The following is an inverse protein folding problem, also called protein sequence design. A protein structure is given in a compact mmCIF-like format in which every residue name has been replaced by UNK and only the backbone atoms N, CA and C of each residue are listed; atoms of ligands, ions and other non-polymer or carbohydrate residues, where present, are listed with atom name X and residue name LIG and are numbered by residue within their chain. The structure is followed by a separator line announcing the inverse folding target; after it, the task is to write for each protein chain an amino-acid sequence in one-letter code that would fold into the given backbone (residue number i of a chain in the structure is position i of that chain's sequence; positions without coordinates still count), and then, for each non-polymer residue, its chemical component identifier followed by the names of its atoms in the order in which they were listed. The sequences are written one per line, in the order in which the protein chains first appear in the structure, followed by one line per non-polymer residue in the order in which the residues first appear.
data_IF_460271845386
#
_entry.id   IF_460271845386
#
_cell.length_a   1.000
_cell.length_b   1.000
_cell.length_c   1.000
_cell.angle_alpha   90.00
_cell.angle_beta   90.00
_cell.angle_gamma   90.00
#
_symmetry.space_group_name_H-M   'P 1'
#
loop_
_entity.id
_entity.type
_entity.pdbx_description
1 polymer ?
#
# COMPACT_ATOMS: atom_id res chain seq x y z
N UNK A 1 -20.28 -10.81 -18.09
CA UNK A 1 -18.67 -10.32 -18.52
C UNK A 1 -19.34 -8.87 -18.10
N UNK A 2 -18.88 -8.31 -17.50
CA UNK A 2 -18.71 -6.92 -16.51
C UNK A 2 -17.83 -5.66 -16.97
N UNK A 3 -18.54 -4.41 -18.01
CA UNK A 3 -17.94 -3.42 -18.11
C UNK A 3 -17.36 -2.84 -17.72
N UNK A 4 -15.27 -2.75 -17.70
CA UNK A 4 -14.80 -1.76 -16.70
C UNK A 4 -15.31 -0.45 -16.87
N UNK A 5 -15.56 -0.14 -15.48
CA UNK A 5 -15.83 1.64 -15.44
C UNK A 5 -14.74 2.25 -16.23
N UNK A 6 -15.06 2.69 -17.14
CA UNK A 6 -13.76 4.01 -17.92
C UNK A 6 -13.33 4.63 -17.22
N UNK A 7 -12.45 4.74 -16.75
CA UNK A 7 -11.11 6.02 -16.16
C UNK A 7 -11.26 7.51 -16.60
N UNK A 8 -12.03 8.24 -16.48
CA UNK A 8 -11.80 9.33 -16.77
C UNK A 8 -10.91 10.43 -16.36
N UNK A 9 -9.49 9.88 -17.92
CA UNK A 9 -8.19 10.72 -17.51
C UNK A 9 -8.53 12.03 -18.46
N UNK A 10 -7.61 13.31 -17.85
CA UNK A 10 -7.85 14.83 -18.76
C UNK A 10 -6.76 14.22 -20.09
N UNK A 11 -6.87 15.67 -20.70
CA UNK A 11 -6.11 15.26 -22.17
C UNK A 11 -4.66 15.55 -21.82
N UNK A 12 -4.01 16.34 -20.84
CA UNK A 12 -2.87 16.29 -20.09
C UNK A 12 -2.46 14.63 -19.91
N UNK A 13 -3.35 14.04 -19.36
CA UNK A 13 -3.02 12.45 -18.99
C UNK A 13 -2.56 11.23 -19.96
N UNK A 14 -4.10 11.80 -20.70
CA UNK A 14 -4.37 11.05 -22.11
C UNK A 14 -3.09 11.23 -23.21
N UNK A 15 -2.61 12.36 -22.48
CA UNK A 15 -1.21 12.68 -23.96
C UNK A 15 0.10 12.08 -22.96
N UNK A 16 -0.09 11.81 -22.18
CA UNK A 16 1.04 11.06 -21.20
C UNK A 16 0.95 10.00 -21.58
N UNK A 17 -0.54 9.11 -21.50
CA UNK A 17 -0.87 7.52 -21.52
C UNK A 17 -0.54 7.56 -23.02
N UNK A 18 -0.08 8.37 -23.76
CA UNK A 18 -0.53 8.37 -25.61
C UNK A 18 1.70 7.89 -26.20
N UNK A 19 2.04 9.02 -25.03
CA UNK A 19 3.50 8.69 -25.00
C UNK A 19 4.33 7.76 -24.34
N UNK A 20 4.18 7.20 -23.29
CA UNK A 20 4.41 5.93 -22.54
C UNK A 20 3.77 4.83 -23.65
N UNK A 21 2.73 4.50 -23.51
CA UNK A 21 2.50 3.45 -24.51
C UNK A 21 2.69 3.63 -26.15
N UNK A 22 1.88 4.27 -26.44
CA UNK A 22 2.42 4.39 -28.28
C UNK A 22 3.95 4.43 -28.54
N UNK A 23 4.21 5.60 -28.22
CA UNK A 23 5.58 5.82 -28.79
C UNK A 23 6.48 5.44 -28.12
N UNK A 24 6.52 5.25 -26.72
CA UNK A 24 7.49 4.26 -26.34
C UNK A 24 8.57 4.92 -25.11
N UNK A 25 8.44 6.09 -25.05
CA UNK A 25 8.72 7.63 -24.54
C UNK A 25 9.44 7.35 -23.28
N UNK A 26 10.55 7.99 -22.66
CA UNK A 26 10.95 7.68 -21.41
C UNK A 26 10.50 9.02 -20.94
N UNK A 27 9.34 9.05 -20.19
CA UNK A 27 8.82 10.70 -19.57
C UNK A 27 8.83 10.69 -18.08
N UNK A 28 9.21 11.19 -17.60
CA UNK A 28 9.20 12.17 -16.43
C UNK A 28 7.54 12.84 -16.37
N UNK A 29 6.56 12.45 -15.36
CA UNK A 29 4.88 13.51 -15.36
C UNK A 29 5.41 13.54 -13.81
N UNK A 30 4.51 15.24 -13.42
CA UNK A 30 4.69 15.51 -12.24
C UNK A 30 3.56 16.33 -11.64
N UNK A 31 3.58 17.27 -11.23
CA UNK A 31 2.12 18.02 -10.90
C UNK A 31 1.97 18.09 -9.03
N UNK A 32 1.37 18.77 -8.83
CA UNK A 32 0.76 19.32 -7.04
C UNK A 32 0.05 18.15 -6.90
N UNK A 33 0.17 18.04 -5.23
CA UNK A 33 -0.69 17.06 -4.57
C UNK A 33 -2.03 16.78 -5.07
N UNK A 34 -3.10 15.96 -5.63
CA UNK A 34 -4.31 15.80 -6.21
C UNK A 34 -4.22 15.55 -7.15
N UNK A 35 -3.43 16.09 -8.32
CA UNK A 35 -3.07 15.97 -9.66
C UNK A 35 -3.61 14.86 -10.42
N UNK A 36 -3.89 13.85 -10.14
CA UNK A 36 -4.25 12.38 -10.62
C UNK A 36 -3.17 11.55 -10.93
N UNK A 37 -1.63 11.86 -10.70
CA UNK A 37 -0.40 11.20 -11.06
C UNK A 37 -0.60 9.80 -11.16
N UNK A 38 -1.31 9.11 -9.78
CA UNK A 38 -1.01 7.88 -9.04
C UNK A 38 -2.25 6.86 -10.34
N UNK A 39 -3.68 7.55 -10.52
CA UNK A 39 -4.48 7.33 -11.12
C UNK A 39 -3.68 7.16 -12.97
N UNK A 40 -3.30 8.12 -13.10
CA UNK A 40 -2.39 8.21 -14.38
C UNK A 40 -1.45 6.92 -14.70
N UNK A 41 -0.63 6.39 -13.51
CA UNK A 41 0.43 5.24 -12.93
C UNK A 41 -0.43 4.09 -13.37
N UNK A 42 -1.32 4.08 -12.98
CA UNK A 42 -2.33 2.74 -12.65
C UNK A 42 -2.89 2.40 -14.48
N UNK A 43 -3.62 3.52 -14.92
CA UNK A 43 -4.06 3.66 -16.40
C UNK A 43 -2.54 2.83 -17.15
N UNK A 44 -1.83 3.60 -17.19
CA UNK A 44 -0.57 3.43 -17.79
C UNK A 44 -0.10 1.90 -17.55
N UNK A 45 -0.03 1.34 -16.10
CA UNK A 45 0.34 -0.26 -16.02
C UNK A 45 -0.63 -1.06 -16.85
N UNK A 46 -1.88 -0.64 -16.30
CA UNK A 46 -2.76 -1.86 -17.24
C UNK A 46 -2.58 -2.00 -18.83
N UNK A 47 -2.38 -0.63 -19.39
CA UNK A 47 -2.39 -0.22 -20.83
C UNK A 47 -0.96 -1.30 -21.11
N UNK A 48 0.41 -1.03 -20.73
CA UNK A 48 1.43 -1.69 -20.43
C UNK A 48 0.95 -3.01 -20.42
N UNK A 49 0.62 -3.73 -19.34
CA UNK A 49 0.48 -4.77 -19.37
C UNK A 49 -0.47 -5.82 -20.18
N UNK A 50 -1.66 -5.01 -20.40
CA UNK A 50 -2.20 -5.30 -22.01
C UNK A 50 -1.44 -5.24 -23.28
N UNK A 51 -0.55 -4.40 -23.46
CA UNK A 51 0.17 -4.08 -24.78
C UNK A 51 1.19 -5.52 -24.74
N UNK A 52 1.66 -5.73 -23.57
CA UNK A 52 3.00 -6.83 -23.11
C UNK A 52 2.13 -7.89 -22.66
N UNK A 53 0.46 -8.22 -22.95
CA UNK A 53 0.15 -9.73 -22.77
C UNK A 53 1.35 -10.90 -22.52
N UNK A 54 1.41 -11.29 -23.92
CA UNK A 54 2.52 -12.63 -23.99
C UNK A 54 4.09 -12.28 -22.82
N UNK A 55 4.24 -11.28 -22.56
CA UNK A 55 5.71 -11.28 -21.45
C UNK A 55 5.34 -10.61 -20.29
N UNK A 56 4.44 -11.28 -19.43
CA UNK A 56 3.90 -10.47 -17.87
C UNK A 56 4.58 -9.94 -17.45
N UNK A 57 6.38 -10.73 -17.51
CA UNK A 57 7.52 -10.38 -16.53
C UNK A 57 8.59 -9.05 -17.31
N UNK A 58 8.03 -8.58 -18.24
CA UNK A 58 8.76 -6.93 -18.52
C UNK A 58 8.11 -5.81 -18.05
N UNK A 59 7.64 -5.81 -17.41
CA UNK A 59 7.27 -4.26 -16.88
C UNK A 59 7.61 -4.72 -15.34
N UNK A 60 8.27 -3.40 -15.12
CA UNK A 60 9.11 -3.79 -13.90
C UNK A 60 8.26 -2.53 -12.90
N UNK A 61 7.04 -2.40 -11.75
CA UNK A 61 6.85 -1.84 -11.26
C UNK A 61 7.66 -1.50 -9.93
N UNK A 62 7.88 -0.34 -9.70
CA UNK A 62 8.70 0.50 -8.43
C UNK A 62 8.50 1.60 -7.83
N UNK A 63 8.64 1.59 -6.78
CA UNK A 63 8.41 2.94 -6.06
C UNK A 63 9.40 3.32 -4.96
N UNK A 64 10.18 4.82 -4.62
CA UNK A 64 11.18 5.14 -3.62
C UNK A 64 10.93 4.16 -1.92
N UNK A 65 9.45 3.79 -1.60
CA UNK A 65 9.30 3.19 -0.29
C UNK A 65 8.38 2.28 -0.47
N UNK A 66 8.65 1.29 0.36
CA UNK A 66 7.44 0.08 0.49
C UNK A 66 6.32 0.23 0.64
N UNK A 67 5.79 1.26 1.00
CA UNK A 67 4.16 1.69 1.20
C UNK A 67 3.46 2.07 -0.11
N UNK A 68 4.31 2.81 -0.71
CA UNK A 68 4.54 3.53 -2.49
C UNK A 68 4.08 2.24 -2.95
N UNK A 69 5.70 1.44 -2.88
CA UNK A 69 5.40 0.27 -4.28
C UNK A 69 4.48 -0.93 -3.82
N UNK A 70 3.70 -1.06 -2.36
CA UNK A 70 2.49 -2.11 -2.22
C UNK A 70 1.24 -1.31 -2.85
N UNK A 71 0.96 0.09 -2.85
CA UNK A 71 -0.22 1.01 -3.44
C UNK A 71 -0.52 1.17 -4.99
N UNK A 72 1.16 0.28 -5.19
CA UNK A 72 1.01 0.34 -7.32
C UNK A 72 1.44 -1.37 -7.47
N UNK A 73 1.24 -2.18 -6.56
CA UNK A 73 1.52 -3.68 -6.73
C UNK A 73 2.97 -3.90 -7.29
N UNK A 74 4.06 -3.20 -6.73
CA UNK A 74 5.35 -3.51 -7.37
C UNK A 74 6.36 -3.57 -6.06
N UNK A 75 7.48 -3.81 -5.88
CA UNK A 75 8.46 -3.65 -4.82
C UNK A 75 9.21 -2.38 -5.03
N UNK A 76 10.19 -2.07 -3.99
CA UNK A 76 11.36 -0.69 -3.47
C UNK A 76 11.85 -1.04 -5.10
N UNK A 77 12.24 0.36 -5.13
CA UNK A 77 13.58 0.57 -6.54
C UNK A 77 14.76 -0.22 -5.99
N UNK A 78 15.11 -0.26 -4.74
CA UNK A 78 16.17 -0.73 -3.89
C UNK A 78 16.27 -2.18 -4.67
N UNK A 79 15.21 -3.21 -4.00
CA UNK A 79 15.07 -4.28 -4.04
C UNK A 79 15.01 -5.13 -5.39
N UNK A 80 14.50 -4.25 -6.57
CA UNK A 80 14.31 -4.42 -7.97
C UNK A 80 16.10 -4.36 -8.56
N UNK A 81 16.45 -3.23 -8.18
CA UNK A 81 17.35 -3.09 -8.73
C UNK A 81 19.02 -3.55 -8.09
N UNK A 82 18.73 -4.70 -6.64
CA UNK A 82 19.48 -5.44 -6.46
C UNK A 82 20.50 -4.81 -5.39
N UNK A 83 20.11 -3.68 -5.05
CA UNK A 83 21.03 -2.27 -4.29
C UNK A 83 20.51 -2.17 -2.60
N UNK A 84 21.62 -2.87 -2.08
CA UNK A 84 21.58 -2.68 -0.62
C UNK A 84 22.09 -0.73 -0.60
N UNK A 85 21.24 -0.19 0.07
CA UNK A 85 21.94 1.49 0.73
C UNK A 85 23.25 1.73 0.79
N UNK A 86 24.06 0.65 1.24
CA UNK A 86 25.09 1.52 1.65
C UNK A 86 26.93 0.84 0.86
N UNK A 87 25.93 0.09 -0.31
CA UNK A 87 27.02 -0.29 -1.28
C UNK A 87 26.81 0.46 -2.38
N UNK A 88 28.08 1.20 -2.52
CA UNK A 88 28.56 1.95 -3.88
C UNK A 88 29.60 1.41 -4.91
N UNK A 89 30.26 -0.10 -4.29
CA UNK A 89 31.10 -0.79 -5.31
C UNK A 89 30.05 -0.85 -6.41
N UNK A 90 29.95 -0.55 -7.64
CA UNK A 90 29.47 -1.09 -9.22
C UNK A 90 30.23 -2.62 -9.40
N UNK A 91 30.62 -2.90 -9.42
CA UNK A 91 31.71 -3.78 -10.11
C UNK A 91 31.18 -5.20 -9.04
N UNK A 92 31.47 -4.76 -7.81
CA UNK A 92 31.17 -6.21 -7.14
C UNK A 92 29.36 -5.90 -6.73
N UNK A 93 28.81 -4.97 -7.33
CA UNK A 93 27.08 -5.07 -7.70
C UNK A 93 26.97 -5.46 -8.93
N UNK A 94 27.97 -5.87 -9.87
CA UNK A 94 27.35 -6.74 -11.16
C UNK A 94 27.71 -8.16 -10.56
N UNK A 95 28.67 -8.48 -9.89
CA UNK A 95 29.15 -9.50 -9.49
C UNK A 95 28.13 -10.54 -9.18
N UNK A 96 27.27 -9.97 -7.63
CA UNK A 96 26.41 -10.09 -7.00
C UNK A 96 25.31 -10.25 -7.98
N UNK A 97 24.99 -9.72 -8.64
CA UNK A 97 23.65 -9.45 -9.72
C UNK A 97 23.81 -10.60 -10.39
N UNK A 98 25.26 -11.18 -11.18
CA UNK A 98 25.02 -12.27 -12.18
C UNK A 98 24.86 -12.92 -11.04
N UNK A 99 25.77 -13.63 -10.13
CA UNK A 99 25.33 -14.76 -9.47
C UNK A 99 23.89 -15.16 -9.14
N UNK A 100 23.38 -14.13 -8.65
CA UNK A 100 21.66 -14.19 -8.59
C UNK A 100 21.06 -13.66 -9.69
N UNK A 101 20.72 -15.45 -10.24
CA UNK A 101 20.01 -15.46 -11.48
C UNK A 101 18.74 -14.74 -11.61
N UNK A 102 18.04 -14.70 -10.86
CA UNK A 102 16.73 -13.87 -10.90
C UNK A 102 16.36 -12.34 -11.12
N UNK A 103 17.54 -11.86 -10.12
CA UNK A 103 17.71 -10.57 -10.41
C UNK A 103 18.15 -10.14 -11.90
N UNK A 104 19.42 -11.13 -12.20
CA UNK A 104 19.69 -10.95 -13.51
C UNK A 104 19.12 -11.19 -15.08
N UNK A 105 17.88 -11.76 -14.04
CA UNK A 105 16.82 -11.60 -15.62
C UNK A 105 15.89 -10.80 -15.37
N UNK A 106 15.70 -10.59 -14.18
CA UNK A 106 15.09 -8.89 -14.04
C UNK A 106 15.57 -7.88 -14.83
N UNK A 107 16.19 -7.47 -14.75
CA UNK A 107 17.58 -6.56 -15.24
C UNK A 107 17.68 -6.88 -17.21
N UNK A 108 17.81 -8.14 -17.44
CA UNK A 108 17.45 -8.48 -18.89
C UNK A 108 16.30 -8.01 -19.70
N UNK A 109 14.93 -8.99 -18.83
CA UNK A 109 14.12 -8.71 -19.48
C UNK A 109 13.20 -7.70 -18.91
N UNK A 110 13.54 -6.66 -17.95
CA UNK A 110 12.57 -5.31 -18.19
C UNK A 110 13.05 -4.86 -19.03
N UNK A 111 11.91 -4.37 -19.74
CA UNK A 111 11.62 -3.41 -21.12
C UNK A 111 10.70 -2.02 -20.45
N UNK A 112 10.21 -2.07 -19.66
CA UNK A 112 9.37 -0.71 -18.45
C UNK A 112 9.73 -0.93 -17.28
N UNK A 113 10.45 0.09 -16.90
CA UNK A 113 11.20 0.58 -15.18
C UNK A 113 10.03 1.51 -14.83
N UNK A 114 8.67 1.49 -14.16
CA UNK A 114 8.13 2.19 -13.46
C UNK A 114 8.83 2.59 -11.89
N UNK A 115 8.65 4.03 -12.02
CA UNK A 115 9.68 4.38 -10.84
C UNK A 115 7.91 5.47 -10.25
N UNK A 116 7.49 5.14 -8.98
CA UNK A 116 6.69 6.09 -8.31
C UNK A 116 7.36 7.14 -7.06
N UNK A 117 6.60 8.05 -6.87
CA UNK A 117 7.58 8.67 -5.67
C UNK A 117 9.21 9.14 -5.51
N UNK A 118 9.34 9.62 -7.12
CA UNK A 118 10.91 9.33 -7.55
C UNK A 118 11.59 10.51 -6.14
N UNK A 119 10.81 11.72 -5.81
CA UNK A 119 11.58 12.51 -5.22
C UNK A 119 12.28 12.32 -3.56
N UNK A 120 12.04 11.24 -3.66
CA UNK A 120 12.66 9.87 -2.54
C UNK A 120 13.86 9.50 -2.79
N UNK A 121 13.77 9.98 -4.30
CA UNK A 121 15.18 8.86 -4.76
C UNK A 121 16.38 9.44 -4.60
N UNK A 122 17.30 9.38 -4.22
CA UNK A 122 18.67 9.60 -4.25
C UNK A 122 19.21 9.87 -5.99
N UNK A 123 19.98 10.60 -5.93
CA UNK A 123 20.59 11.32 -7.33
C UNK A 123 21.82 10.14 -7.77
N UNK A 124 22.74 9.28 -6.70
CA UNK A 124 23.92 8.48 -6.75
C UNK A 124 23.28 7.18 -6.59
N UNK A 125 21.53 7.00 -5.91
CA UNK A 125 21.31 6.01 -6.63
C UNK A 125 20.40 5.44 -8.16
N UNK A 126 20.21 6.71 -8.64
CA UNK A 126 19.69 7.06 -10.26
C UNK A 126 21.01 6.29 -10.98
N UNK A 127 22.00 6.92 -10.62
CA UNK A 127 23.49 7.03 -11.43
C UNK A 127 23.89 5.76 -11.56
N UNK A 128 23.67 4.67 -10.23
CA UNK A 128 24.15 3.67 -10.59
C UNK A 128 23.08 2.62 -11.04
N UNK A 129 21.71 2.71 -10.85
CA UNK A 129 21.52 1.79 -11.55
C UNK A 129 21.17 1.81 -13.33
N UNK A 130 21.16 3.16 -13.99
CA UNK A 130 21.57 3.32 -14.67
C UNK A 130 23.00 3.03 -15.43
N UNK A 131 24.06 2.89 -14.66
CA UNK A 131 25.34 2.45 -14.67
C UNK A 131 25.03 0.54 -15.21
N UNK A 132 24.54 0.06 -14.08
CA UNK A 132 24.04 -1.08 -14.33
C UNK A 132 23.22 -1.71 -14.89
N UNK A 133 22.38 -0.84 -15.70
CA UNK A 133 21.70 -1.43 -16.58
C UNK A 133 22.76 -1.41 -18.24
N UNK A 134 23.34 -0.58 -18.36
CA UNK A 134 23.92 -0.58 -19.30
C UNK A 134 25.20 -1.33 -19.54
N UNK A 135 25.46 -1.94 -17.78
CA UNK A 135 26.56 -3.11 -18.43
C UNK A 135 26.29 -4.63 -17.90
N UNK A 136 24.55 -4.55 -17.39
CA UNK A 136 24.07 -5.76 -17.26
C UNK A 136 23.58 -6.55 -18.71
N UNK A 137 22.74 -5.47 -19.19
CA UNK A 137 22.17 -5.85 -21.34
C UNK A 137 22.93 -6.18 -21.65
N UNK A 138 22.52 -6.51 -22.89
CA UNK A 138 23.15 -6.22 -24.05
C UNK A 138 24.04 -5.02 -24.40
N UNK A 139 25.29 -5.12 -25.22
CA UNK A 139 26.03 -3.76 -25.24
C UNK A 139 25.19 -2.74 -26.08
N UNK A 140 24.52 -1.53 -25.75
CA UNK A 140 23.35 -1.34 -26.70
C UNK A 140 24.37 0.40 -25.88
N UNK A 141 23.82 1.41 -26.67
CA UNK A 141 24.42 2.97 -26.61
C UNK A 141 23.23 3.91 -26.21
N UNK A 142 21.97 3.06 -25.85
CA UNK A 142 20.72 4.19 -25.68
C UNK A 142 20.43 3.80 -23.85
N UNK A 143 20.23 4.71 -23.26
CA UNK A 143 19.80 5.50 -22.32
C UNK A 143 19.58 4.13 -20.88
N UNK A 144 20.26 4.31 -20.04
CA UNK A 144 19.80 3.07 -19.37
C UNK A 144 19.70 1.28 -19.88
N UNK A 145 20.42 0.80 -20.33
CA UNK A 145 20.25 0.18 -21.00
C UNK A 145 19.18 -0.55 -21.93
N UNK A 146 18.62 0.67 -22.51
CA UNK A 146 17.43 0.56 -23.62
C UNK A 146 16.05 0.12 -22.70
N UNK A 147 15.87 0.70 -21.48
CA UNK A 147 14.83 -0.01 -21.16
C UNK A 147 13.95 1.68 -20.81
N UNK A 148 12.92 0.94 -21.22
CA UNK A 148 12.12 2.76 -20.85
C UNK A 148 11.94 2.96 -19.79
N UNK A 149 11.81 4.08 -18.96
CA UNK A 149 11.70 4.82 -17.71
C UNK A 149 10.18 5.68 -17.57
N UNK A 150 9.37 5.09 -16.83
CA UNK A 150 8.02 5.69 -16.83
C UNK A 150 8.30 6.32 -15.23
N UNK A 151 8.67 7.76 -15.14
CA UNK A 151 9.18 8.50 -14.04
C UNK A 151 7.79 9.29 -13.07
N UNK A 152 7.66 9.24 -11.82
CA UNK A 152 6.70 10.11 -11.56
C UNK A 152 6.34 10.75 -9.97
N UNK A 153 6.73 11.66 -9.72
CA UNK A 153 6.55 12.28 -8.79
C UNK A 153 6.99 13.89 -8.38
N UNK A 154 6.36 14.10 -7.21
CA UNK A 154 6.60 16.04 -6.86
C UNK A 154 8.14 16.43 -6.36
N UNK A 155 8.79 17.10 -6.87
CA UNK A 155 10.04 17.22 -6.06
C UNK A 155 10.14 17.96 -4.81
N UNK A 156 8.95 18.65 -5.15
CA UNK A 156 8.43 20.45 -3.55
C UNK A 156 8.02 19.12 -2.56
N UNK A 157 7.77 17.79 -2.75
CA UNK A 157 7.13 17.06 -1.19
C UNK A 157 8.70 16.61 -0.95
N UNK A 158 8.78 15.15 -0.51
CA UNK A 158 9.68 14.38 0.63
C UNK A 158 10.76 14.56 0.08
N UNK A 159 12.15 15.32 0.19
CA UNK A 159 13.55 14.90 -0.26
C UNK A 159 14.16 13.33 -0.58
N UNK A 160 15.29 13.20 -1.08
CA UNK A 160 15.71 12.08 -0.66
C UNK A 160 16.24 11.78 0.84
N UNK A 161 16.16 10.56 2.05
CA UNK A 161 16.54 10.31 3.16
C UNK A 161 17.59 11.00 2.74
N UNK A 162 18.81 11.62 3.60
CA UNK A 162 19.99 11.68 3.85
C UNK A 162 20.72 11.20 5.49
N UNK A 163 21.90 10.99 5.51
CA UNK A 163 22.20 10.98 6.91
C UNK A 163 23.18 12.42 7.18
N UNK A 164 22.98 12.45 9.02
CA UNK A 164 23.09 13.73 9.70
C UNK A 164 22.72 15.26 8.70
N UNK A 165 23.25 16.21 8.47
CA UNK A 165 23.13 17.30 7.68
C UNK A 165 23.78 17.31 6.24
N UNK A 166 23.80 16.15 5.32
CA UNK A 166 24.08 16.08 4.14
C UNK A 166 23.02 17.12 3.31
N UNK A 167 23.62 17.39 2.22
CA UNK A 167 22.54 18.27 1.42
C UNK A 167 21.61 16.71 0.51
N UNK A 168 20.98 17.11 0.46
CA UNK A 168 20.00 15.83 -0.67
C UNK A 168 20.41 15.90 -1.88
N UNK A 169 21.00 15.21 -2.72
CA UNK A 169 21.11 15.12 -4.14
C UNK A 169 20.08 14.36 -4.47
N UNK A 170 19.28 15.13 -5.17
CA UNK A 170 18.34 14.68 -6.48
C UNK A 170 18.27 13.99 -7.42
N UNK A 171 17.19 13.27 -7.99
CA UNK A 171 17.49 12.14 -9.14
C UNK A 171 17.68 13.42 -10.25
N UNK A 172 17.04 14.58 -9.86
CA UNK A 172 17.04 15.13 -11.62
C UNK A 172 17.84 16.10 -12.07
N UNK A 173 19.43 15.99 -10.51
CA UNK A 173 20.22 16.66 -10.39
C UNK A 173 21.31 15.94 -11.50
N UNK A 174 21.41 14.44 -11.45
CA UNK A 174 21.90 13.51 -11.98
C UNK A 174 22.48 13.78 -13.43
N UNK A 175 23.67 13.30 -14.01
CA UNK A 175 23.48 12.97 -15.64
C UNK A 175 22.96 12.14 -15.85
N UNK A 176 22.90 10.60 -15.50
CA UNK A 176 21.99 10.00 -15.81
C UNK A 176 20.76 10.18 -15.95
N UNK A 177 19.87 11.46 -15.29
CA UNK A 177 18.64 11.68 -15.21
C UNK A 177 18.40 12.62 -16.61
N UNK A 178 19.31 13.13 -17.48
CA UNK A 178 19.29 14.19 -17.64
C UNK A 178 19.23 13.74 -19.56
N UNK A 179 20.02 12.28 -19.51
CA UNK A 179 20.34 11.26 -20.74
C UNK A 179 19.23 10.40 -20.99
N UNK A 180 18.51 9.70 -19.52
CA UNK A 180 17.53 8.95 -19.90
C UNK A 180 15.87 9.04 -19.93
N UNK A 181 15.83 10.50 -18.82
CA UNK A 181 14.06 11.16 -19.09
C UNK A 181 14.23 12.23 -19.96
N UNK A 182 13.54 11.11 -21.10
CA UNK A 182 13.23 12.32 -22.75
C UNK A 182 12.05 13.26 -22.95
N UNK A 183 11.10 13.18 -21.93
CA UNK A 183 9.92 14.29 -21.90
C UNK A 183 9.79 14.75 -20.41
N UNK A 184 9.56 15.79 -19.89
CA UNK A 184 8.90 15.89 -19.09
C UNK A 184 7.46 16.77 -19.04
N UNK A 185 6.41 16.12 -18.50
CA UNK A 185 5.26 16.55 -18.45
C UNK A 185 4.12 17.19 -17.10
N UNK A 186 4.06 18.21 -16.86
CA UNK A 186 3.58 18.76 -15.74
C UNK A 186 2.02 18.96 -16.33
N UNK A 187 1.02 17.88 -15.15
CA UNK A 187 -0.23 18.12 -14.35
C UNK A 187 -0.66 19.48 -14.17
N UNK A 188 -1.47 19.99 -14.76
CA UNK A 188 -1.98 21.20 -13.65
C UNK A 188 -3.29 21.41 -13.47
N UNK A 189 -4.15 19.90 -13.44
CA UNK A 189 -5.73 20.10 -12.84
C UNK A 189 -5.43 19.35 -11.73
N UNK A 190 -6.15 20.02 -10.65
CA UNK A 190 -5.96 19.35 -9.31
C UNK A 190 -7.36 18.64 -9.33
N UNK A 191 -7.51 17.23 -8.89
CA UNK A 191 -8.57 16.68 -8.88
C UNK A 191 -8.89 16.16 -7.39
N UNK A 192 -8.08 16.61 -6.37
CA UNK A 192 -8.32 16.03 -5.04
C UNK A 192 -9.28 17.09 -4.29
N UNK A 193 -8.90 18.32 -4.59
CA UNK A 193 -9.72 19.36 -3.56
C UNK A 193 -10.59 20.28 -4.60
N UNK A 194 -11.69 19.98 -4.29
CA UNK A 194 -13.04 20.87 -5.08
C UNK A 194 -12.30 22.59 -4.90
N UNK A 195 -12.68 23.20 -3.83
CA UNK A 195 -12.34 24.40 -3.15
C UNK A 195 -10.65 25.31 -4.05
N UNK A 196 -10.95 26.14 -5.14
CA UNK A 196 -10.01 26.64 -6.07
C UNK A 196 -9.33 27.42 -4.80
N UNK A 197 -9.77 28.23 -3.62
CA UNK A 197 -9.33 28.81 -2.85
C UNK A 197 -7.99 27.82 -1.66
N UNK A 198 -8.96 26.70 -1.31
CA UNK A 198 -7.87 25.77 -0.85
C UNK A 198 -6.43 25.44 -1.60
N UNK A 199 -7.00 24.82 -2.99
CA UNK A 199 -5.98 24.46 -3.63
C UNK A 199 -4.83 26.00 -4.36
N UNK A 200 -4.95 27.14 -4.10
CA UNK A 200 -4.10 28.40 -4.17
C UNK A 200 -3.62 28.09 -3.19
N UNK A 201 -3.76 27.99 -1.81
CA UNK A 201 -3.33 28.01 -0.25
C UNK A 201 -2.03 27.20 -0.45
N UNK A 202 -2.64 25.68 -0.71
CA UNK A 202 -1.12 24.70 -1.36
C UNK A 202 -1.00 24.68 -1.84
N UNK A 203 -0.67 25.35 -3.19
CA UNK A 203 0.08 25.48 -4.18
C UNK A 203 1.30 26.80 -3.56
N UNK A 204 0.56 27.84 -2.94
CA UNK A 204 1.66 28.98 -2.18
C UNK A 204 2.62 28.29 -1.20
N UNK A 205 1.90 27.22 -0.43
CA UNK A 205 2.97 26.47 0.34
C UNK A 205 3.71 25.40 -0.24
N UNK A 206 3.39 24.74 -1.41
CA UNK A 206 4.41 24.11 -1.95
C UNK A 206 5.63 25.08 -2.59
N UNK A 207 5.88 26.49 -3.21
CA UNK A 207 6.58 26.81 -3.36
C UNK A 207 6.99 28.13 -2.74
N UNK A 208 6.81 27.70 -1.41
CA UNK A 208 7.41 28.17 -0.02
C UNK A 208 6.97 30.13 0.25
N UNK A 209 6.07 30.27 -0.78
CA UNK A 209 5.95 31.90 -0.80
C UNK A 209 4.51 31.94 -0.57
N UNK A 210 4.53 32.42 0.71
CA UNK A 210 3.33 32.37 1.53
C UNK A 210 2.53 34.09 1.33
N UNK A 211 1.23 34.00 0.97
CA UNK A 211 1.12 35.77 1.29
C UNK A 211 0.45 35.88 2.82
N UNK A 212 0.24 36.78 3.60
CA UNK A 212 0.02 37.16 4.69
C UNK A 212 -1.89 36.71 4.38
N UNK A 213 -2.45 36.21 3.85
CA UNK A 213 -3.60 35.98 3.78
C UNK A 213 -3.57 34.21 3.71
N UNK A 214 -2.53 33.90 2.94
CA UNK A 214 -2.64 32.24 3.26
C UNK A 214 -2.06 31.68 4.62
N UNK A 215 -1.20 32.90 5.12
CA UNK A 215 -0.56 32.87 6.23
C UNK A 215 -2.06 32.56 7.73
N UNK A 216 -2.91 33.55 7.63
CA UNK A 216 -3.77 33.44 8.57
C UNK A 216 -4.93 32.63 8.21
N UNK A 217 -5.39 32.01 6.95
CA UNK A 217 -6.04 31.31 6.55
C UNK A 217 -5.71 30.12 7.38
N UNK A 218 -4.32 29.60 7.16
CA UNK A 218 -3.55 28.36 7.87
C UNK A 218 -3.77 28.28 9.25
N UNK A 219 -3.45 29.62 9.97
CA UNK A 219 -3.60 29.72 11.22
C UNK A 219 -5.31 29.78 11.88
N UNK A 220 -5.90 30.03 10.98
CA UNK A 220 -7.50 29.59 11.28
C UNK A 220 -7.81 28.69 11.86
N UNK A 221 -7.24 27.36 11.05
CA UNK A 221 -7.04 25.92 11.03
C UNK A 221 -6.87 25.20 12.26
N UNK A 222 -6.58 25.73 13.32
CA UNK A 222 -6.31 25.43 14.40
C UNK A 222 -7.15 25.17 15.35
N UNK A 223 -8.52 25.32 15.18
CA UNK A 223 -9.68 25.32 15.57
C UNK A 223 -10.32 23.80 15.74
N UNK A 224 -10.46 23.03 16.94
CA UNK A 224 -11.07 21.77 16.90
C UNK A 224 -11.85 21.34 15.85
N UNK A 225 -11.66 20.12 14.90
CA UNK A 225 -12.64 19.70 14.15
C UNK A 225 -13.56 19.01 15.02
N UNK A 226 -14.91 19.10 14.02
CA UNK A 226 -15.88 19.05 14.80
C UNK A 226 -16.18 17.43 15.24
N UNK A 227 -16.65 16.71 16.33
CA UNK A 227 -16.40 15.42 16.59
C UNK A 227 -17.69 14.87 16.37
N UNK A 228 -18.56 15.04 15.02
CA UNK A 228 -19.36 14.29 14.67
C UNK A 228 -19.57 12.84 15.90
N UNK A 229 -20.99 12.44 16.04
CA UNK A 229 -20.24 11.10 16.91
C UNK A 229 -20.67 9.83 15.90
N UNK A 230 -21.31 10.47 14.55
CA UNK A 230 -21.59 9.25 13.23
C UNK A 230 -20.43 9.36 12.33
N UNK A 231 -19.02 10.49 12.74
CA UNK A 231 -17.80 10.36 11.95
C UNK A 231 -16.30 9.51 12.74
N UNK A 232 -15.55 8.80 12.17
CA UNK A 232 -14.41 8.18 12.59
C UNK A 232 -13.54 9.49 12.81
N UNK A 233 -13.17 9.83 13.41
CA UNK A 233 -12.14 10.89 13.92
C UNK A 233 -10.72 10.83 13.29
N UNK A 234 -10.41 11.80 12.94
CA UNK A 234 -9.74 12.62 11.67
C UNK A 234 -8.13 11.87 11.99
N UNK A 235 -7.45 11.15 11.09
CA UNK A 235 -6.30 11.04 11.04
C UNK A 235 -5.16 12.22 11.45
N UNK A 236 -4.29 12.01 12.15
CA UNK A 236 -3.26 13.25 12.32
C UNK A 236 -2.05 12.96 12.29
N UNK A 237 -1.42 13.69 11.68
CA UNK A 237 -0.06 13.93 10.97
C UNK A 237 1.25 14.06 12.13
N UNK A 238 2.13 13.83 12.22
CA UNK A 238 3.45 14.28 13.11
C UNK A 238 4.65 13.85 12.41
N UNK A 239 5.17 14.61 12.58
CA UNK A 239 6.69 14.81 11.96
C UNK A 239 7.61 12.88 12.81
N UNK A 240 7.18 13.18 13.81
CA UNK A 240 8.30 11.81 13.95
C UNK A 240 7.74 10.63 14.75
N UNK A 241 8.32 9.54 14.41
CA UNK A 241 7.92 8.08 14.95
C UNK A 241 7.48 7.95 16.41
N UNK A 242 8.00 8.88 17.10
CA UNK A 242 7.43 8.30 18.47
C UNK A 242 6.40 9.60 19.24
N UNK A 243 6.30 10.49 18.38
CA UNK A 243 5.05 11.42 18.80
C UNK A 243 3.51 10.44 17.93
N UNK A 244 3.73 9.81 16.84
CA UNK A 244 3.00 8.83 16.15
C UNK A 244 2.32 7.96 17.12
N UNK A 245 3.67 7.16 17.64
CA UNK A 245 3.24 6.33 18.66
C UNK A 245 2.85 6.10 19.93
N UNK A 246 3.42 7.58 20.64
CA UNK A 246 2.49 7.92 21.82
C UNK A 246 1.40 8.39 21.57
N UNK A 247 0.85 8.80 20.46
CA UNK A 247 -0.33 9.46 20.03
C UNK A 247 -1.37 8.42 20.21
N UNK A 248 -0.96 7.17 19.33
CA UNK A 248 -1.62 6.16 19.33
C UNK A 248 -1.74 5.08 20.91
N UNK A 249 -0.51 5.02 21.71
CA UNK A 249 -0.51 4.36 22.62
C UNK A 249 -2.05 4.89 23.38
N UNK A 250 -1.88 5.99 23.89
CA UNK A 250 -2.21 6.83 24.38
C UNK A 250 -4.34 7.19 23.82
N UNK A 251 -4.51 6.83 22.79
CA UNK A 251 -5.86 6.49 22.29
C UNK A 251 -6.02 5.09 22.43
N UNK A 252 -5.46 4.18 22.09
CA UNK A 252 -6.02 2.98 22.65
C UNK A 252 -6.21 2.41 24.28
N UNK A 253 -5.64 2.87 25.05
CA UNK A 253 -5.47 3.05 26.09
C UNK A 253 -6.95 4.04 26.85
N UNK A 254 -7.58 5.02 26.35
CA UNK A 254 -8.91 5.36 26.95
C UNK A 254 -9.79 4.74 26.04
N UNK A 255 -9.62 3.71 25.29
CA UNK A 255 -10.63 2.90 24.88
C UNK A 255 -10.85 1.44 26.13
N UNK A 256 -11.64 1.43 26.66
CA UNK A 256 -12.02 0.73 28.22
C UNK A 256 -12.27 -0.64 27.45
N UNK A 257 -12.20 -1.22 26.19
CA UNK A 257 -12.67 -2.52 26.24
C UNK A 257 -11.33 -3.71 26.20
N UNK A 258 -11.85 -5.04 25.74
CA UNK A 258 -10.92 -5.58 26.08
C UNK A 258 -10.04 -5.86 25.09
N UNK A 259 -8.43 -6.05 25.22
CA UNK A 259 -7.63 -5.70 24.56
C UNK A 259 -7.26 -7.56 23.99
N UNK A 260 -7.00 -7.19 22.34
CA UNK A 260 -6.81 -8.82 22.06
C UNK A 260 -5.36 -8.25 21.07
N UNK A 261 -4.59 -9.53 21.57
CA UNK A 261 -3.18 -9.00 21.18
C UNK A 261 -2.50 -10.07 19.97
N UNK A 262 -2.12 -9.53 18.78
CA UNK A 262 -2.12 -10.46 17.75
C UNK A 262 -0.38 -10.42 17.61
N UNK A 263 0.38 -11.53 18.19
CA UNK A 263 1.64 -11.67 17.94
C UNK A 263 2.18 -12.35 16.26
N UNK A 264 3.20 -11.61 15.89
CA UNK A 264 3.09 -11.87 14.51
C UNK A 264 3.83 -13.43 14.40
N UNK A 265 3.87 -14.24 13.27
CA UNK A 265 4.67 -15.73 12.66
C UNK A 265 5.84 -15.16 12.36
N UNK A 266 6.76 -14.91 12.34
CA UNK A 266 7.79 -14.43 11.51
C UNK A 266 8.61 -15.92 11.26
N UNK A 267 9.47 -15.88 9.87
CA UNK A 267 9.75 -16.86 9.64
C UNK A 267 10.76 -16.69 8.42
N UNK A 268 11.23 -17.08 7.31
CA UNK A 268 12.54 -16.86 6.62
C UNK A 268 13.78 -17.38 6.96
N UNK A 269 14.36 -17.14 5.59
CA UNK A 269 15.86 -18.29 5.33
C UNK A 269 17.19 -17.44 5.71
N UNK A 270 17.08 -15.89 6.31
CA UNK A 270 17.95 -15.02 6.32
C UNK A 270 18.88 -15.16 7.64
N UNK A 271 19.63 -14.82 7.72
CA UNK A 271 20.65 -15.36 9.62
C UNK A 271 19.69 -14.22 10.38
N UNK A 272 19.38 -15.01 11.48
CA UNK A 272 18.51 -14.40 12.99
C UNK A 272 18.47 -12.80 12.75
N UNK A 273 20.29 -12.40 13.14
CA UNK A 273 20.33 -10.81 13.13
C UNK A 273 19.76 -9.43 11.79
N UNK A 274 20.19 -10.49 10.71
CA UNK A 274 19.70 -9.71 9.35
C UNK A 274 18.24 -9.86 9.10
N UNK A 275 17.49 -11.15 9.49
CA UNK A 275 16.11 -11.05 9.68
C UNK A 275 15.22 -10.65 10.91
N UNK A 276 15.68 -10.03 11.64
CA UNK A 276 15.23 -9.06 12.68
C UNK A 276 15.48 -7.52 12.00
N UNK A 277 16.53 -7.36 11.61
CA UNK A 277 16.67 -5.92 11.16
C UNK A 277 16.00 -5.40 9.93
N UNK A 278 15.50 -7.10 8.91
CA UNK A 278 14.51 -6.80 7.44
C UNK A 278 12.82 -6.82 8.28
N UNK A 279 12.81 -7.40 9.76
CA UNK A 279 11.59 -7.65 9.88
C UNK A 279 11.03 -6.04 10.90
N UNK A 280 11.77 -5.10 11.35
CA UNK A 280 12.10 -4.22 12.11
C UNK A 280 11.68 -3.23 10.95
N UNK A 281 12.14 -3.35 10.02
CA UNK A 281 11.73 -2.03 8.62
C UNK A 281 10.30 -2.65 7.88
N UNK A 282 9.91 -3.68 8.07
CA UNK A 282 8.77 -4.09 7.49
C UNK A 282 7.48 -3.21 8.30
N UNK A 283 6.45 -2.65 7.26
CA UNK A 283 5.31 -1.75 7.84
C UNK A 283 4.37 -2.46 8.63
N UNK A 284 4.31 -3.43 9.16
CA UNK A 284 3.25 -4.55 10.10
C UNK A 284 4.07 -4.86 11.24
N UNK A 285 3.84 -4.33 12.49
CA UNK A 285 4.96 -4.44 13.51
C UNK A 285 4.20 -6.15 13.76
N UNK A 286 5.76 -6.30 15.15
CA UNK A 286 5.88 -7.65 15.52
C UNK A 286 4.29 -8.06 16.40
N UNK A 287 3.55 -7.06 17.45
CA UNK A 287 3.06 -7.04 18.50
C UNK A 287 1.79 -6.03 17.76
N UNK A 288 0.66 -6.26 17.81
CA UNK A 288 -0.98 -5.79 17.37
C UNK A 288 -1.38 -5.84 18.52
N UNK A 289 -1.96 -4.65 18.98
CA UNK A 289 -2.94 -4.73 20.41
C UNK A 289 -4.30 -4.07 19.64
N UNK A 290 -5.39 -4.53 20.06
CA UNK A 290 -6.84 -3.97 19.10
C UNK A 290 -7.54 -4.59 20.33
N UNK A 291 -8.72 -3.27 19.69
CA UNK A 291 -9.60 -3.17 20.74
C UNK A 291 -11.07 -2.95 20.27
N UNK A 292 -12.04 -3.22 20.41
CA UNK A 292 -13.27 -2.69 19.98
C UNK A 292 -13.92 -1.35 20.18
N UNK A 293 -14.32 -0.86 18.99
CA UNK A 293 -14.33 1.01 18.86
C UNK A 293 -12.47 1.36 18.12
N UNK A 294 -11.70 1.12 18.11
CA UNK A 294 -10.13 1.14 17.62
C UNK A 294 -10.68 1.53 16.20
N UNK A 295 -9.58 2.36 16.13
CA UNK A 295 -9.73 3.07 14.57
C UNK A 295 -8.78 2.58 13.77
N UNK A 296 -8.69 1.56 12.86
CA UNK A 296 -7.62 0.93 12.11
C UNK A 296 -7.60 1.20 10.52
N UNK A 297 -6.16 1.32 10.05
CA UNK A 297 -6.49 1.65 8.63
C UNK A 297 -5.73 0.31 7.98
N UNK A 298 -6.02 0.04 6.21
CA UNK A 298 -5.54 -1.08 5.93
C UNK A 298 -4.39 -0.23 5.24
N UNK A 299 -3.31 -0.95 5.12
CA UNK A 299 -1.64 -1.00 4.72
C UNK A 299 -1.46 -1.89 3.55
N UNK A 300 -2.18 -2.72 2.98
CA UNK A 300 -2.24 -2.94 1.62
C UNK A 300 -3.81 -2.98 1.27
N UNK A 301 -4.28 -2.90 -0.51
CA UNK A 301 -5.32 -2.78 -0.72
C UNK A 301 -6.06 -4.26 -1.23
N UNK A 302 -6.92 -4.19 -0.69
CA UNK A 302 -8.04 -5.63 -0.33
C UNK A 302 -9.01 -5.73 -1.82
N UNK A 303 -9.63 -4.66 -1.87
CA UNK A 303 -10.46 -4.97 -3.27
C UNK A 303 -10.84 -3.14 -3.22
N UNK A 304 -10.11 -2.50 -4.58
CA UNK A 304 -10.56 -1.54 -5.34
C UNK A 304 -11.70 -1.18 -5.74
N UNK A 305 -12.79 -1.90 -6.00
CA UNK A 305 -13.82 -1.82 -6.59
C UNK A 305 -15.20 -1.78 -4.96
N UNK A 306 -14.41 -1.82 -3.73
CA UNK A 306 -15.64 -1.28 -2.79
C UNK A 306 -14.59 -0.14 -1.90
N UNK A 307 -13.60 0.16 -2.30
CA UNK A 307 -12.80 1.08 -1.99
C UNK A 307 -12.12 1.01 -0.55
N UNK A 308 -11.75 -0.72 -0.54
CA UNK A 308 -10.50 -1.13 0.49
C UNK A 308 -9.66 -1.24 0.05
N UNK A 309 -8.64 -0.08 -0.25
CA UNK A 309 -7.36 -0.25 -0.55
C UNK A 309 -7.05 0.82 0.86
N UNK A 310 -5.53 0.26 0.72
CA UNK A 310 -4.21 0.99 1.52
C UNK A 310 -4.80 2.35 2.00
N UNK A 311 -4.48 2.79 2.81
CA UNK A 311 -5.10 4.17 3.69
C UNK A 311 -6.85 4.32 4.01
N UNK A 312 -7.42 3.39 3.69
CA UNK A 312 -8.94 2.98 4.39
C UNK A 312 -9.30 2.89 5.66
N UNK A 313 -9.67 3.46 6.35
CA UNK A 313 -9.49 4.01 7.82
C UNK A 313 -11.08 2.87 7.82
N UNK A 314 -10.93 2.30 9.40
CA UNK A 314 -12.51 1.27 9.59
C UNK A 314 -12.36 1.32 10.85
N UNK A 315 -13.54 1.08 11.56
CA UNK A 315 -13.24 0.69 13.09
C UNK A 315 -13.82 -0.50 13.51
N UNK A 316 -13.54 -1.08 14.46
CA UNK A 316 -13.46 -2.10 14.75
C UNK A 316 -14.50 -2.54 15.56
N UNK A 317 -15.35 -3.14 14.76
CA UNK A 317 -17.07 -3.64 15.60
C UNK A 317 -16.97 -4.73 16.28
N UNK A 318 -15.71 -5.56 16.45
CA UNK A 318 -16.41 -7.21 17.29
C UNK A 318 -14.91 -7.77 16.87
N UNK A 319 -14.33 -9.42 17.49
CA UNK A 319 -14.12 -9.99 17.05
C UNK A 319 -14.71 -11.37 16.60
N UNK A 320 -14.57 -11.99 15.86
CA UNK A 320 -15.07 -13.14 15.44
C UNK A 320 -14.35 -14.43 15.18
N UNK A 321 -14.31 -15.83 15.32
CA UNK A 321 -13.79 -16.81 14.71
C UNK A 321 -14.09 -16.64 12.83
N UNK A 322 -13.39 -17.02 12.07
CA UNK A 322 -13.55 -17.53 10.82
C UNK A 322 -13.85 -19.05 10.76
N UNK A 323 -15.60 -19.34 10.32
CA UNK A 323 -16.43 -20.11 9.90
C UNK A 323 -15.61 -20.93 8.84
N UNK A 324 -15.28 -22.43 8.48
CA UNK A 324 -14.75 -23.60 7.42
C UNK A 324 -13.50 -23.85 7.47
N UNK A 325 -13.44 -24.62 6.86
CA UNK A 325 -12.29 -25.46 6.65
C UNK A 325 -10.79 -25.21 5.67
N UNK A 326 -10.95 -23.50 5.03
CA UNK A 326 -10.14 -22.97 4.07
C UNK A 326 -9.92 -21.13 4.64
N UNK A 327 -9.19 -21.85 5.44
CA UNK A 327 -8.82 -19.90 5.67
C UNK A 327 -7.10 -20.23 4.75
N UNK A 328 -7.34 -21.09 3.53
CA UNK A 328 -6.40 -20.59 2.20
C UNK A 328 -6.76 -19.77 1.21
N UNK A 329 -6.93 -18.95 0.29
CA UNK A 329 -6.77 -18.14 -0.14
C UNK A 329 -7.88 -17.07 -0.26
N UNK A 330 -8.68 -16.39 0.57
CA UNK A 330 -9.90 -15.32 0.78
C UNK A 330 -9.57 -14.34 1.81
N UNK A 331 -9.45 -13.20 1.85
CA UNK A 331 -8.72 -12.42 2.20
C UNK A 331 -9.38 -11.75 3.21
N UNK A 332 -11.06 -11.13 2.74
CA UNK A 332 -11.76 -10.74 3.20
C UNK A 332 -13.24 -11.57 2.76
N UNK A 333 -13.91 -11.57 4.05
CA UNK A 333 -14.92 -12.02 4.38
C UNK A 333 -16.04 -10.73 4.26
N UNK A 334 -17.32 -10.88 3.42
CA UNK A 334 -18.00 -9.99 3.59
C UNK A 334 -18.91 -10.70 4.76
N UNK A 335 -19.02 -9.16 5.60
CA UNK A 335 -20.49 -9.80 6.70
C UNK A 335 -21.34 -8.80 6.38
N UNK A 336 -22.57 -9.67 6.36
CA UNK A 336 -23.73 -8.52 6.45
C UNK A 336 -24.46 -8.29 8.30
N UNK A 337 -24.74 -7.50 8.79
CA UNK A 337 -25.31 -7.42 9.93
C UNK A 337 -26.69 -7.52 9.79
N UNK A 338 -27.35 -9.10 10.77
CA UNK A 338 -28.26 -9.17 10.96
C UNK A 338 -29.27 -8.24 11.85
N UNK A 339 -30.48 -9.17 11.97
CA UNK A 339 -31.13 -7.81 12.43
C UNK A 339 -31.38 -7.98 14.21
N UNK A 340 -30.76 -8.80 14.29
CA UNK A 340 -30.22 -8.75 16.19
C UNK A 340 -28.78 -8.53 16.31
N UNK A 341 -27.93 -7.92 15.54
CA UNK A 341 -26.79 -7.41 15.63
C UNK A 341 -25.29 -8.05 15.00
N UNK A 342 -25.81 -9.35 14.60
CA UNK A 342 -25.11 -10.28 15.07
C UNK A 342 -24.17 -10.51 13.14
N UNK A 343 -22.90 -10.50 12.88
CA UNK A 343 -22.48 -10.36 12.00
C UNK A 343 -22.78 -11.59 10.92
N UNK A 344 -23.20 -11.81 10.17
CA UNK A 344 -23.76 -12.85 8.67
C UNK A 344 -22.81 -13.00 7.82
N UNK A 345 -22.08 -13.84 7.78
CA UNK A 345 -21.24 -14.53 6.87
C UNK A 345 -21.58 -14.95 5.45
N UNK A 346 -21.70 -13.81 4.54
CA UNK A 346 -21.93 -14.12 3.17
C UNK A 346 -21.36 -15.42 2.19
N UNK A 347 -21.82 -16.39 1.90
CA UNK A 347 -21.18 -17.44 1.16
C UNK A 347 -22.30 -18.18 0.79
N UNK A 348 -22.24 -18.09 -0.52
CA UNK A 348 -23.17 -19.35 -1.49
C UNK A 348 -24.43 -19.84 -1.08
N UNK A 349 -25.27 -19.45 -2.30
CA UNK A 349 -26.32 -19.80 -2.18
C UNK A 349 -27.75 -19.56 -1.41
N UNK A 350 -28.99 -18.63 -1.89
CA UNK A 350 -30.25 -18.48 -0.99
C UNK A 350 -30.62 -19.88 -1.45
N UNK A 351 -30.95 -20.05 0.01
CA UNK A 351 -32.02 -21.22 0.45
C UNK A 351 -33.09 -21.16 1.62
N UNK A 352 -34.27 -20.23 1.12
CA UNK A 352 -35.09 -20.29 2.07
C UNK A 352 -35.85 -21.47 2.94
N UNK A 353 -36.39 -20.53 4.21
CA UNK A 353 -37.05 -21.39 5.13
C UNK A 353 -37.06 -22.48 5.67
N UNK A 354 -37.37 -22.76 7.39
CA UNK A 354 -38.10 -21.92 7.80
C UNK A 354 -37.75 -22.73 9.26
N UNK A 355 -38.41 -21.88 10.24
CA UNK A 355 -38.32 -21.80 11.56
C UNK A 355 -38.86 -23.12 12.23
N UNK A 356 -39.02 -23.81 13.54
CA UNK A 356 -39.49 -23.74 14.64
C UNK A 356 -38.62 -24.25 15.76
N UNK A 357 -39.17 -23.85 17.14
CA UNK A 357 -38.49 -23.87 18.64
C UNK A 357 -38.51 -24.96 19.35
N UNK A 358 -38.59 -25.30 20.72
CA UNK A 358 -38.68 -26.27 21.85
C UNK A 358 -37.85 -27.36 21.81
N UNK A 359 -37.30 -27.89 23.28
CA UNK A 359 -36.98 -27.61 24.92
C UNK A 359 -35.87 -29.14 25.44
N UNK A 360 -35.78 -28.42 26.03
CA UNK A 360 -35.25 -29.44 27.66
C UNK A 360 -34.51 -30.41 27.78
N UNK A 361 -33.48 -30.47 28.36
CA UNK A 361 -33.15 -31.65 29.36
C UNK A 361 -32.21 -32.88 29.12
N UNK A 362 -31.96 -33.44 30.54
CA UNK A 362 -30.89 -34.43 31.35
C UNK A 362 -29.56 -35.24 30.57
N UNK A 363 -29.00 -35.04 31.36
CA UNK A 363 -27.90 -36.10 31.39
C UNK A 363 -28.46 -37.44 32.88
N UNK A 364 -27.50 -38.37 33.17
CA UNK A 364 -26.56 -39.06 32.87
C UNK A 364 -26.38 -40.47 32.27
N UNK A 365 -25.47 -41.07 31.86
CA UNK A 365 -24.64 -42.35 32.67
C UNK A 365 -24.13 -43.39 31.15
N UNK A 366 -22.89 -43.33 31.37
CA UNK A 366 -22.20 -44.51 31.07
C UNK A 366 -22.17 -45.61 29.71
N UNK A 367 -21.27 -45.95 28.71
CA UNK A 367 -20.46 -47.19 28.77
C UNK A 367 -21.00 -47.96 27.26
N UNK A 368 -19.71 -47.52 26.70
CA UNK A 368 -19.98 -48.53 25.26
C UNK A 368 -19.24 -47.72 24.12
N UNK A 369 -17.74 -48.00 23.96
CA UNK A 369 -16.86 -48.13 22.29
C UNK A 369 -17.39 -49.32 21.52
N UNK A 370 -17.31 -49.26 20.19
CA UNK A 370 -17.51 -48.40 19.48
C UNK A 370 -17.80 -48.52 17.92
N UNK A 371 -18.84 -47.88 17.62
CA UNK A 371 -19.55 -48.27 16.28
C UNK A 371 -18.89 -47.27 15.18
N UNK A 372 -18.63 -47.73 14.48
CA UNK A 372 -17.78 -46.62 12.76
C UNK A 372 -18.98 -46.43 12.06
N UNK A 373 -19.90 -45.37 12.17
CA UNK A 373 -20.62 -44.47 10.72
C UNK A 373 -19.68 -43.32 10.79
N UNK A 374 -19.66 -43.10 9.41
CA UNK A 374 -19.03 -41.76 8.66
C UNK A 374 -19.43 -40.68 9.00
N UNK A 375 -18.15 -39.68 9.67
CA UNK A 375 -18.63 -38.05 10.62
C UNK A 375 -17.94 -37.51 9.05
N UNK A 376 -18.70 -36.63 8.55
CA UNK A 376 -18.60 -35.60 7.92
C UNK A 376 -16.93 -35.02 8.46
N UNK A 377 -16.44 -34.36 8.06
CA UNK A 377 -14.74 -33.46 8.94
C UNK A 377 -15.55 -32.58 9.36
N UNK A 378 -15.50 -32.82 10.84
CA UNK A 378 -15.96 -31.61 11.59
C UNK A 378 -15.15 -30.17 11.01
N UNK A 379 -15.73 -29.38 10.16
CA UNK A 379 -14.74 -28.23 9.82
C UNK A 379 -14.04 -28.09 11.30
N UNK A 380 -12.37 -27.65 11.54
CA UNK A 380 -11.87 -27.30 12.25
C UNK A 380 -11.77 -25.67 12.30
N UNK A 381 -12.84 -25.05 13.38
CA UNK A 381 -13.07 -23.31 13.69
C UNK A 381 -11.77 -23.45 14.15
N UNK A 382 -11.12 -22.45 13.28
CA UNK A 382 -9.88 -22.03 13.81
C UNK A 382 -10.10 -21.39 15.51
N UNK A 383 -9.72 -21.47 16.35
CA UNK A 383 -9.59 -20.98 17.83
C UNK A 383 -8.88 -19.49 17.94
N UNK A 384 -8.51 -19.11 17.04
CA UNK A 384 -8.19 -17.34 16.62
C UNK A 384 -9.17 -16.62 16.34
N UNK A 385 -9.55 -15.35 16.95
CA UNK A 385 -11.16 -14.74 16.42
C UNK A 385 -10.07 -13.50 15.63
N UNK A 386 -10.90 -13.19 14.82
CA UNK A 386 -10.31 -11.76 13.80
C UNK A 386 -11.24 -10.80 14.37
N UNK A 387 -10.34 -9.73 13.80
CA UNK A 387 -11.14 -7.84 13.89
C UNK A 387 -12.33 -8.00 12.72
N UNK A 388 -13.41 -7.97 13.13
CA UNK A 388 -14.33 -7.39 11.82
C UNK A 388 -14.80 -5.73 12.16
N UNK A 389 -14.24 -5.01 10.96
CA UNK A 389 -13.71 -4.30 10.60
C UNK A 389 -15.01 -3.50 9.85
N UNK A 390 -15.57 -2.20 9.73
CA UNK A 390 -16.83 -0.92 9.58
C UNK A 390 -15.78 -0.17 8.61
N UNK A 391 -15.28 -0.40 7.36
CA UNK A 391 -14.64 0.58 6.80
C UNK A 391 -15.72 1.79 6.25
N UNK A 392 -15.21 3.08 6.39
CA UNK A 392 -15.47 4.44 5.11
C UNK A 392 -15.34 3.93 4.14
N UNK A 393 -15.88 4.07 3.01
CA UNK A 393 -15.21 4.25 1.42
C UNK A 393 -16.14 4.86 0.90
N UNK A 394 -15.82 5.35 0.18
CA UNK A 394 -16.82 6.38 -1.32
C UNK A 394 -17.94 5.96 -1.01
N UNK A 395 -18.20 4.60 -1.20
CA UNK A 395 -19.34 4.45 -1.64
C UNK A 395 -20.54 3.82 -0.58
N UNK A 396 -19.63 4.31 0.78
CA UNK A 396 -20.61 3.98 1.82
C UNK A 396 -19.37 3.66 3.14
N UNK A 397 -20.35 1.95 3.51
CA UNK A 397 -19.93 1.25 4.93
C UNK A 397 -19.28 -0.05 4.32
N UNK A 398 -18.20 -0.70 4.68
CA UNK A 398 -18.12 -2.04 4.16
C UNK A 398 -17.69 -2.45 4.95
N UNK A 399 -18.39 -3.44 5.70
CA UNK A 399 -17.87 -4.47 6.77
C UNK A 399 -17.44 -5.71 6.61
N UNK A 400 -15.80 -6.17 7.06
CA UNK A 400 -15.31 -6.51 6.74
C UNK A 400 -14.66 -7.87 7.72
N UNK A 401 -14.41 -9.20 7.85
CA UNK A 401 -13.58 -9.83 8.45
C UNK A 401 -12.31 -9.72 8.21
N UNK A 402 -11.48 -9.29 8.61
CA UNK A 402 -9.91 -9.11 8.52
C UNK A 402 -9.13 -10.04 9.23
N UNK A 403 -8.64 -11.21 8.66
CA UNK A 403 -7.16 -12.40 8.65
C UNK A 403 -5.75 -11.99 8.85
N UNK A 404 -5.17 -12.98 9.29
CA UNK A 404 -3.83 -12.50 8.99
C UNK A 404 -3.63 -12.85 7.70
N UNK A 405 -2.41 -11.86 7.21
CA UNK A 405 -1.99 -11.48 5.83
C UNK A 405 -0.31 -12.10 5.94
N UNK A 406 0.22 -12.22 5.05
CA UNK A 406 1.17 -12.29 4.59
C UNK A 406 2.28 -11.13 3.89
N UNK A 407 3.58 -11.03 4.58
CA UNK A 407 4.22 -10.22 4.17
C UNK A 407 5.71 -10.37 4.45
N UNK A 408 6.65 -10.33 2.97
CA UNK A 408 7.58 -11.28 2.47
C UNK A 408 8.34 -9.97 1.74
N UNK A 409 9.85 -10.03 2.41
CA UNK A 409 11.09 -9.41 1.88
C UNK A 409 11.90 -10.81 1.35
N UNK A 410 11.70 -10.65 -0.23
CA UNK A 410 12.63 -11.89 -0.98
C UNK A 410 13.99 -11.28 -1.46
N UNK A 411 15.10 -11.97 -1.19
CA UNK A 411 16.71 -11.47 -1.85
C UNK A 411 16.44 -11.21 -3.41
N UNK A 412 17.56 -11.28 -3.91
CA UNK A 412 17.65 -10.92 -5.30
C UNK A 412 17.71 -12.47 -6.31
N UNK A 413 17.96 -13.30 -5.36
CA UNK A 413 17.49 -14.87 -5.53
C UNK A 413 15.80 -15.57 -5.84
N UNK A 414 14.59 -14.32 -5.45
CA UNK A 414 13.34 -14.75 -4.81
C UNK A 414 13.11 -15.38 -3.40
N UNK A 415 14.77 -16.03 -3.24
CA UNK A 415 14.47 -16.36 -1.55
C UNK A 415 13.80 -15.84 -0.90
N UNK A 416 12.50 -15.85 0.20
CA UNK A 416 11.82 -15.53 1.01
C UNK A 416 13.04 -14.95 2.55
N UNK A 417 13.86 -13.87 2.38
CA UNK A 417 14.80 -13.87 3.64
C UNK A 417 14.06 -13.51 4.70
N UNK A 418 12.97 -12.53 4.76
CA UNK A 418 12.21 -12.44 6.14
C UNK A 418 10.73 -12.41 5.81
N UNK A 419 9.77 -13.30 6.35
CA UNK A 419 8.24 -13.52 6.10
C UNK A 419 7.98 -13.19 7.70
N UNK A 420 6.36 -12.35 7.40
CA UNK A 420 5.96 -11.88 8.62
C UNK A 420 4.33 -12.16 8.22
N UNK A 421 3.91 -12.88 9.19
CA UNK A 421 2.39 -13.54 9.25
C UNK A 421 1.22 -12.80 10.38
N UNK A 422 0.74 -11.38 9.85
CA UNK A 422 0.25 -10.81 11.05
C UNK A 422 -1.11 -10.23 10.48
N UNK A 423 -2.03 -9.78 11.05
CA UNK A 423 -3.33 -8.85 10.67
C UNK A 423 -2.67 -8.09 9.72
N UNK A 424 -3.92 -7.72 8.71
CA UNK A 424 -3.66 -6.47 8.08
C UNK A 424 -3.65 -5.05 8.61
N UNK A 425 -3.04 -4.77 9.59
CA UNK A 425 -3.42 -3.30 10.39
C UNK A 425 -2.19 -2.44 10.25
N UNK A 426 -2.17 -1.19 10.33
CA UNK A 426 -1.11 -0.56 11.07
C UNK A 426 -2.26 -0.49 12.82
N UNK A 427 -1.51 -0.60 13.45
CA UNK A 427 -1.78 0.27 14.68
C UNK A 427 -2.76 1.42 14.45
N UNK A 428 -3.42 1.57 15.58
CA UNK A 428 -4.63 2.90 15.70
C UNK A 428 -3.77 3.77 15.07
N UNK A 429 -4.92 3.77 13.60
CA UNK A 429 -4.43 4.75 12.63
C UNK A 429 -4.88 6.19 12.57
N UNK A 430 -4.65 6.65 14.06
CA UNK A 430 -5.39 7.98 14.26
C UNK A 430 -3.73 9.02 14.31
N UNK A 431 -2.92 8.56 14.16
CA UNK A 431 -1.57 9.34 14.33
C UNK A 431 -0.44 8.53 13.05
N UNK A 432 0.12 9.48 11.83
CA UNK A 432 1.01 8.77 11.25
C UNK A 432 2.27 9.93 11.03
N UNK A 433 3.51 9.43 10.63
CA UNK A 433 4.66 10.38 10.11
C UNK A 433 4.09 10.84 9.09
N UNK A 434 4.78 12.60 8.29
CA UNK A 434 4.01 13.02 6.82
C UNK A 434 4.60 12.26 6.55
N UNK A 435 5.86 11.44 6.27
CA UNK A 435 6.30 10.64 5.25
C UNK A 435 5.64 9.30 4.99
N UNK A 436 4.98 8.61 5.82
CA UNK A 436 4.02 7.51 5.82
C UNK A 436 2.58 8.04 5.17
N UNK A 437 2.22 9.22 5.61
CA UNK A 437 0.97 9.51 4.81
C UNK A 437 0.98 10.55 3.57
N UNK A 438 2.33 10.60 2.96
CA UNK A 438 2.34 11.04 2.02
C UNK A 438 2.31 10.35 0.78
N UNK A 439 1.75 9.42 0.68
CA UNK A 439 2.29 7.60 0.28
C UNK A 439 0.59 7.15 -0.03
N UNK A 440 0.19 7.76 0.80
CA UNK A 440 -1.48 6.83 0.95
C UNK A 440 -2.36 8.00 0.32
N UNK A 441 -1.97 9.25 0.50
CA UNK A 441 -3.11 10.22 -0.12
C UNK A 441 -3.72 10.60 -1.52
N UNK A 442 -2.78 9.42 -2.53
CA UNK A 442 -2.72 9.34 -3.81
C UNK A 442 -4.30 9.37 -4.68
N UNK A 443 -5.20 9.03 -3.64
CA UNK A 443 -6.53 8.59 -4.25
C UNK A 443 -7.76 9.75 -3.96
N UNK A 444 -8.49 10.12 -4.92
CA UNK A 444 -9.97 10.80 -3.91
C UNK A 444 -10.92 9.94 -3.84
N UNK A 445 -11.33 10.00 -2.67
CA UNK A 445 -12.68 9.45 -2.36
C UNK A 445 -13.52 9.44 -3.49
N UNK A 446 -14.12 8.24 -4.14
CA UNK A 446 -14.73 7.76 -5.24
C UNK A 446 -15.95 8.27 -4.98
N UNK A 447 -16.57 8.54 -3.64
CA UNK A 447 -17.78 9.78 -3.91
C UNK A 447 -18.08 10.91 -3.65
N UNK A 448 -16.43 11.78 -4.23
CA UNK A 448 -16.64 13.23 -4.44
C UNK A 448 -16.74 13.40 -6.04
N UNK A 449 -16.33 12.35 -6.73
CA UNK A 449 -16.49 12.61 -8.16
C UNK A 449 -18.24 12.39 -8.66
N UNK A 450 -19.00 12.35 -8.41
CA UNK A 450 -20.50 12.84 -8.62
C UNK A 450 -21.56 13.63 -7.41
N UNK A 451 -21.27 14.39 -7.57
CA UNK A 451 -21.79 16.16 -7.10
C UNK A 451 -21.25 17.05 -7.48
#
# INVERSE_FOLDING_TARGET
MAKTQDVFLSDEQRKVLRMVVEEEKSVFFTGSAGTGKSLLLRAIIEALRKKHAKKGDCISVTASTGMAATNIGGMTIHAWGAIAPTVTDIDNLIKCIRTAKPALQRWKNTRVLIIDEVSMVDGHLFERLATLATRLRKKTTKPFGGIQLVVTGDFFQLPPVTKGNEVPFFAFESEAWKTCIQHTVVLNKVFRQKDNKFVDLLNELRHGSLSESTTAAFRALSRPLDSSPTSLPPTELYPLRHEVDRSNISRLAAIKTRIFAYTARDSGSAPLERRKTVLAGMVVPEKVNLKVGAQVMLVRNVDDRRGLVNGAVGCILGFYHALGSKAADGVVRDVAIGNDGKPIFCGGELVQSAATPEKENLKPSSSGKPVSTGGKAAEKISDEKYPLVEFLTGDGKVTVLVTRDEFRVEDNEGNVLARRVQVRFLFESRARTAVHAHIDTSYPRMGDLYT
#
